data_IF_689460191192
#
_entry.id   IF_689460191192
#
_cell.length_a   1.000
_cell.length_b   1.000
_cell.length_c   1.000
_cell.angle_alpha   90.00
_cell.angle_beta   90.00
_cell.angle_gamma   90.00
#
_symmetry.space_group_name_H-M   'P 1'
#
loop_
_entity.id
_entity.type
_entity.pdbx_description
1 polymer ?
#
# COMPACT_ATOMS: atom_id res chain seq x y z
N UNK A 1 -24.02 6.50 50.88
CA UNK A 1 -25.08 6.29 50.24
C UNK A 1 -24.65 5.90 48.86
N UNK A 2 -24.24 4.54 48.57
CA UNK A 2 -23.54 4.12 47.60
C UNK A 2 -24.97 3.26 46.98
N UNK A 3 -25.77 3.34 45.61
CA UNK A 3 -26.30 2.86 45.10
C UNK A 3 -25.90 1.89 44.06
N UNK A 4 -26.54 0.19 44.39
CA UNK A 4 -25.86 -0.46 43.79
C UNK A 4 -26.81 -1.12 42.67
N UNK A 5 -26.57 -0.92 41.13
CA UNK A 5 -27.39 -1.37 40.32
C UNK A 5 -26.84 -2.57 39.96
N UNK A 6 -27.60 -3.86 40.01
CA UNK A 6 -27.83 -5.10 39.06
C UNK A 6 -28.83 -4.68 38.39
N UNK A 7 -28.44 -4.73 36.58
CA UNK A 7 -28.88 -4.96 35.67
C UNK A 7 -28.30 -6.38 35.02
N UNK A 8 -29.30 -7.38 35.16
CA UNK A 8 -28.99 -8.46 33.77
C UNK A 8 -29.33 -8.41 32.81
N UNK A 9 -28.26 -8.55 31.48
CA UNK A 9 -28.67 -8.71 30.10
C UNK A 9 -28.83 -10.05 30.13
N UNK A 10 -29.22 -10.16 29.38
CA UNK A 10 -29.95 -11.80 27.93
C UNK A 10 -28.35 -12.02 27.79
N UNK A 11 -27.71 -13.05 27.69
CA UNK A 11 -26.77 -13.42 27.15
C UNK A 11 -27.23 -13.94 25.41
N UNK A 12 -27.21 -12.39 24.34
CA UNK A 12 -26.77 -12.90 22.97
C UNK A 12 -25.51 -13.77 22.53
N UNK A 13 -25.86 -15.06 21.62
CA UNK A 13 -24.78 -15.69 21.27
C UNK A 13 -24.25 -15.50 19.59
N UNK A 14 -24.53 -14.05 19.77
CA UNK A 14 -23.59 -13.32 18.59
C UNK A 14 -22.32 -12.94 18.63
N UNK A 15 -21.77 -13.90 19.51
CA UNK A 15 -19.93 -12.77 20.14
C UNK A 15 -19.67 -12.80 18.69
N UNK A 16 -19.37 -12.56 17.97
CA UNK A 16 -18.71 -12.54 16.85
C UNK A 16 -17.03 -11.90 17.77
N UNK A 17 -16.36 -12.15 18.11
CA UNK A 17 -15.26 -12.02 18.91
C UNK A 17 -14.34 -10.52 17.42
N UNK A 18 -14.68 -9.68 18.13
CA UNK A 18 -13.88 -8.72 17.64
C UNK A 18 -12.35 -8.62 17.93
N UNK A 19 -11.38 -9.52 17.49
CA UNK A 19 -10.10 -9.65 17.65
C UNK A 19 -9.60 -8.57 17.34
N UNK A 20 -9.17 -7.45 18.79
CA UNK A 20 -8.37 -6.28 18.64
C UNK A 20 -6.97 -6.76 18.09
N UNK A 21 -6.84 -6.43 17.00
CA UNK A 21 -5.67 -6.50 16.07
C UNK A 21 -4.46 -5.53 16.73
N UNK A 22 -3.68 -6.24 17.60
CA UNK A 22 -2.48 -6.10 18.00
C UNK A 22 -1.73 -5.43 16.66
N UNK A 23 -1.06 -3.74 16.87
CA UNK A 23 -0.28 -3.39 16.29
C UNK A 23 0.54 -3.92 15.56
N UNK A 24 1.49 -4.75 16.57
CA UNK A 24 2.32 -5.57 16.11
C UNK A 24 2.08 -6.96 15.04
N UNK A 25 0.65 -7.13 14.89
CA UNK A 25 0.64 -8.28 13.88
C UNK A 25 0.31 -8.08 13.03
N UNK A 26 0.21 -6.92 12.42
CA UNK A 26 0.84 -6.15 10.72
C UNK A 26 2.27 -6.34 10.80
N UNK A 27 2.91 -6.18 11.36
CA UNK A 27 4.44 -6.41 11.08
C UNK A 27 5.11 -7.82 10.59
N UNK A 28 4.64 -8.35 10.65
CA UNK A 28 4.92 -10.53 10.32
C UNK A 28 4.67 -10.49 9.10
N UNK A 29 3.31 -9.88 8.38
CA UNK A 29 2.62 -10.31 7.62
C UNK A 29 2.99 -9.46 6.25
N UNK A 30 3.92 -7.89 6.90
CA UNK A 30 4.34 -7.41 5.57
C UNK A 30 5.63 -7.85 5.01
N UNK A 31 6.43 -8.90 5.85
CA UNK A 31 7.58 -9.73 5.23
C UNK A 31 7.11 -10.80 4.60
N UNK A 32 5.93 -11.25 3.96
CA UNK A 32 5.92 -12.32 3.06
C UNK A 32 5.05 -11.99 2.31
N UNK A 33 4.30 -11.26 2.02
CA UNK A 33 3.89 -10.27 0.90
C UNK A 33 4.53 -10.04 0.17
N UNK A 34 4.44 -10.35 -1.74
CA UNK A 34 5.26 -9.85 -2.43
C UNK A 34 4.26 -8.15 -2.96
N UNK A 35 5.37 -7.70 -2.99
CA UNK A 35 4.83 -5.98 -3.15
C UNK A 35 4.90 -5.65 -5.08
N UNK A 36 3.54 -5.47 -5.52
CA UNK A 36 3.93 -4.92 -7.10
C UNK A 36 3.02 -3.46 -7.22
N UNK A 37 4.19 -2.36 -7.84
CA UNK A 37 3.75 -1.00 -8.32
C UNK A 37 3.53 -1.38 -9.66
N UNK A 38 2.56 -0.73 -10.22
CA UNK A 38 1.96 -0.87 -11.33
C UNK A 38 1.38 0.86 -11.61
N UNK A 39 1.55 0.80 -12.43
CA UNK A 39 0.75 2.40 -13.03
C UNK A 39 -0.11 2.32 -15.07
N UNK A 40 -0.59 3.29 -14.47
CA UNK A 40 -2.29 2.75 -15.10
C UNK A 40 -1.72 3.86 -16.91
N UNK A 41 -1.57 3.10 -17.96
CA UNK A 41 -1.34 3.40 -19.38
C UNK A 41 -1.98 2.91 -20.59
N UNK A 42 -2.40 3.60 -21.38
CA UNK A 42 -3.30 2.50 -22.60
C UNK A 42 -3.88 1.46 -22.39
N UNK A 43 -4.72 2.34 -21.39
CA UNK A 43 -6.34 1.96 -20.53
C UNK A 43 -5.83 0.12 -19.98
N UNK A 44 -4.68 0.18 -19.73
CA UNK A 44 -3.81 -1.05 -18.71
C UNK A 44 -3.15 -0.81 -17.37
N UNK A 45 -2.91 -1.70 -16.73
CA UNK A 45 -2.35 -1.41 -15.31
C UNK A 45 -0.70 -2.30 -15.90
N UNK A 46 0.41 -1.11 -15.75
CA UNK A 46 1.73 -2.02 -16.39
C UNK A 46 2.26 -2.18 -15.07
N UNK A 47 2.83 -3.02 -14.99
CA UNK A 47 3.98 -2.97 -13.68
C UNK A 47 5.05 -2.64 -14.17
N UNK A 48 6.20 -1.72 -13.15
CA UNK A 48 7.33 -1.08 -12.97
C UNK A 48 8.29 -2.02 -13.41
N UNK A 49 9.88 -1.85 -13.91
CA UNK A 49 11.09 -2.92 -13.84
C UNK A 49 11.15 -3.51 -12.11
N UNK A 50 11.66 -4.69 -12.17
CA UNK A 50 12.19 -5.04 -11.06
C UNK A 50 12.59 -4.49 -10.01
N UNK A 51 13.89 -3.65 -10.56
CA UNK A 51 14.89 -2.99 -9.67
C UNK A 51 14.04 -1.63 -9.20
N UNK A 52 12.63 -1.32 -9.80
CA UNK A 52 11.99 0.04 -9.67
C UNK A 52 11.13 -0.32 -8.52
N UNK A 53 10.68 -1.72 -8.39
CA UNK A 53 10.06 -2.17 -7.28
C UNK A 53 9.86 -1.61 -5.74
N UNK A 54 11.48 -1.96 -5.82
CA UNK A 54 12.50 -1.90 -4.33
C UNK A 54 11.82 -0.64 -3.99
N UNK A 55 13.00 0.39 -5.20
CA UNK A 55 13.09 1.74 -4.78
C UNK A 55 11.52 2.55 -4.46
N UNK A 56 10.13 2.04 -4.87
CA UNK A 56 9.20 2.52 -4.73
C UNK A 56 8.81 2.45 -3.57
N UNK A 57 8.68 0.85 -3.10
CA UNK A 57 8.90 0.56 -1.38
C UNK A 57 9.34 1.25 -0.33
N UNK A 58 11.00 1.47 -1.09
CA UNK A 58 11.87 1.55 0.47
C UNK A 58 11.37 3.84 0.29
N UNK A 59 11.45 4.24 -0.71
CA UNK A 59 10.73 5.72 -0.85
C UNK A 59 9.42 5.85 0.07
N UNK A 60 8.58 4.79 0.13
CA UNK A 60 7.09 4.98 0.72
C UNK A 60 7.53 4.39 2.07
N UNK A 61 8.42 3.88 2.47
CA UNK A 61 8.67 3.26 3.56
C UNK A 61 9.44 4.27 4.74
N UNK A 62 10.25 5.38 3.67
CA UNK A 62 10.97 6.27 4.23
C UNK A 62 10.25 7.23 4.49
N UNK A 63 8.97 7.55 4.32
CA UNK A 63 8.02 8.82 4.13
C UNK A 63 8.39 9.86 3.31
N UNK A 64 9.36 9.37 2.20
CA UNK A 64 9.67 10.08 0.87
C UNK A 64 8.58 10.82 0.12
N UNK A 65 8.66 11.63 -0.47
CA UNK A 65 7.71 12.53 -1.33
C UNK A 65 7.78 11.63 -2.93
N UNK A 66 8.98 12.06 -3.64
CA UNK A 66 9.08 11.38 -4.36
C UNK A 66 10.45 10.32 -4.86
N UNK A 67 10.61 9.72 -5.95
CA UNK A 67 11.93 9.34 -6.44
C UNK A 67 11.79 9.34 -7.59
N UNK A 68 12.72 10.05 -8.04
CA UNK A 68 13.19 9.88 -9.36
C UNK A 68 13.68 7.89 -10.01
N UNK A 69 13.35 7.94 -10.79
CA UNK A 69 13.20 6.35 -11.35
C UNK A 69 13.99 5.95 -13.57
N UNK A 70 14.53 5.23 -13.92
CA UNK A 70 14.64 4.90 -14.82
C UNK A 70 13.89 3.71 -15.39
N UNK A 71 12.79 3.96 -15.75
CA UNK A 71 12.26 2.63 -16.67
C UNK A 71 11.78 2.15 -17.97
N UNK A 72 11.95 0.80 -18.17
CA UNK A 72 12.10 0.82 -19.91
C UNK A 72 10.47 0.80 -20.60
N UNK A 73 9.61 0.71 -19.81
CA UNK A 73 8.05 1.70 -20.38
C UNK A 73 8.20 3.26 -20.75
N UNK A 74 9.18 4.05 -20.55
CA UNK A 74 9.30 5.32 -20.63
C UNK A 74 10.43 5.65 -21.50
N UNK A 75 10.94 4.78 -23.02
CA UNK A 75 12.04 4.88 -24.09
C UNK A 75 12.45 6.65 -24.08
N UNK A 76 13.48 7.05 -23.63
CA UNK A 76 14.30 7.98 -23.67
C UNK A 76 13.82 8.99 -22.46
N UNK A 77 13.60 8.57 -21.26
CA UNK A 77 13.43 9.39 -20.22
C UNK A 77 14.13 8.91 -19.61
N UNK A 78 15.46 10.29 -19.00
CA UNK A 78 16.38 9.44 -17.91
C UNK A 78 15.80 9.41 -16.45
N UNK A 79 15.18 10.51 -16.17
CA UNK A 79 14.46 10.19 -14.80
C UNK A 79 12.65 10.09 -15.04
N UNK A 80 12.22 9.25 -14.74
CA UNK A 80 10.79 9.49 -14.54
C UNK A 80 10.45 9.24 -12.97
N UNK A 81 9.86 11.02 -13.15
CA UNK A 81 9.23 11.26 -11.23
C UNK A 81 8.22 10.61 -10.83
N UNK A 82 8.39 9.30 -10.06
CA UNK A 82 7.13 9.20 -9.19
C UNK A 82 6.53 9.39 -7.68
N UNK A 83 5.44 9.74 -7.74
CA UNK A 83 4.89 10.11 -6.35
C UNK A 83 4.40 8.91 -5.19
N UNK A 84 5.17 8.23 -4.63
CA UNK A 84 4.26 7.00 -3.99
C UNK A 84 3.23 7.60 -3.22
N UNK A 85 3.26 8.09 -2.27
CA UNK A 85 2.63 8.69 -1.59
C UNK A 85 1.15 9.36 -2.31
N UNK A 86 1.27 9.82 -3.05
CA UNK A 86 0.52 10.32 -4.16
C UNK A 86 -0.54 9.91 -4.98
N UNK A 87 -0.18 8.68 -5.27
CA UNK A 87 -0.78 7.65 -6.12
C UNK A 87 -0.51 8.00 -7.64
N UNK A 88 0.91 8.54 -8.03
CA UNK A 88 1.12 8.80 -8.92
C UNK A 88 2.29 8.92 -9.85
N UNK A 89 2.55 9.15 -11.08
CA UNK A 89 3.79 9.08 -11.91
C UNK A 89 3.57 10.28 -12.66
N UNK A 90 4.62 11.52 -12.96
CA UNK A 90 4.77 12.60 -13.99
C UNK A 90 5.31 12.26 -14.90
N UNK A 91 5.22 12.37 -16.24
CA UNK A 91 5.99 11.80 -17.42
C UNK A 91 4.90 12.82 -18.42
N UNK A 92 6.41 14.07 -19.04
CA UNK A 92 6.70 14.92 -19.83
C UNK A 92 5.36 15.53 -19.62
N UNK A 93 4.84 16.28 -18.47
CA UNK A 93 3.47 17.01 -18.25
C UNK A 93 2.49 16.22 -18.12
N UNK A 94 2.18 15.35 -18.14
CA UNK A 94 1.41 13.85 -18.23
C UNK A 94 1.45 12.95 -16.64
N UNK A 95 -0.01 13.19 -16.42
CA UNK A 95 0.24 12.40 -14.60
C UNK A 95 -0.49 11.03 -14.97
N UNK A 96 0.04 10.26 -14.52
CA UNK A 96 -0.80 8.59 -14.61
C UNK A 96 -0.92 7.98 -13.35
N UNK A 97 -1.70 7.50 -13.05
CA UNK A 97 -2.35 6.73 -11.95
C UNK A 97 -1.48 5.46 -11.77
N UNK A 98 -0.90 5.90 -10.04
CA UNK A 98 0.12 4.64 -9.84
C UNK A 98 -0.84 3.80 -8.75
N UNK A 99 -0.35 2.57 -8.79
CA UNK A 99 -1.25 1.32 -7.88
C UNK A 99 0.23 0.76 -7.16
N UNK A 100 -0.28 0.41 -5.91
CA UNK A 100 0.34 -0.78 -5.03
C UNK A 100 -0.38 -1.66 -4.41
N UNK A 101 -0.42 -3.02 -4.79
CA UNK A 101 -0.41 -4.33 -4.74
C UNK A 101 0.17 -5.16 -3.96
N UNK A 102 -0.80 -5.27 -2.95
CA UNK A 102 0.12 -6.29 -2.04
C UNK A 102 -0.33 -8.30 -2.75
N UNK A 103 0.46 -8.80 -3.52
CA UNK A 103 0.04 -9.97 -3.69
C UNK A 103 0.78 -11.07 -2.89
N UNK A 104 -0.43 -12.27 -2.32
CA UNK A 104 -0.40 -13.62 -1.45
C UNK A 104 0.47 -13.87 -2.08
N UNK A 105 1.53 -14.32 -1.60
CA UNK A 105 2.83 -15.77 -2.45
C UNK A 105 2.15 -17.29 -2.17
N UNK A 106 2.06 -17.43 -3.08
CA UNK A 106 1.13 -19.14 -3.14
C UNK A 106 2.27 -19.93 -2.60
#
# INVERSE_FOLDING_TARGET
>A
MEFTFVSTLPQNPFTSTVKTCSPLDRSYNYMHDSHQWLFFRESRWIPFDAHNQVKLFETLQMNGKFVDLKDSHFPGVERLRVFPASNYVSYLGTRYNLSHILLPRF
#
